data_IF_321325123420
#
_entry.id   IF_321325123420
#
_cell.length_a   1.000
_cell.length_b   1.000
_cell.length_c   1.000
_cell.angle_alpha   90.00
_cell.angle_beta   90.00
_cell.angle_gamma   90.00
#
_symmetry.space_group_name_H-M   'P 1'
#
loop_
_entity.id
_entity.type
_entity.pdbx_description
1 polymer ?
#
# COMPACT_ATOMS: atom_id res chain seq x y z
N UNK A 1 18.88 7.80 -21.69
CA UNK A 1 18.10 6.32 -21.02
C UNK A 1 18.95 5.39 -20.07
N UNK A 2 20.22 4.96 -20.62
CA UNK A 2 21.36 4.54 -19.65
C UNK A 2 21.86 5.77 -18.67
N UNK A 3 22.06 7.13 -18.60
CA UNK A 3 22.66 8.04 -17.82
C UNK A 3 21.37 8.44 -16.97
N UNK A 4 19.63 8.00 -17.03
CA UNK A 4 19.22 8.68 -15.94
C UNK A 4 18.88 7.62 -14.71
N UNK A 5 19.23 6.29 -15.59
CA UNK A 5 18.87 5.36 -14.32
C UNK A 5 20.13 5.12 -13.27
N UNK A 6 21.36 5.66 -14.10
CA UNK A 6 22.76 5.52 -13.59
C UNK A 6 22.39 6.54 -12.61
N UNK A 7 21.95 7.58 -12.24
CA UNK A 7 21.76 8.71 -11.47
C UNK A 7 21.04 8.57 -10.40
N UNK A 8 20.06 7.89 -10.68
CA UNK A 8 18.66 7.40 -9.96
C UNK A 8 19.38 6.30 -9.12
N UNK A 9 20.31 5.41 -9.45
CA UNK A 9 20.77 4.54 -8.97
C UNK A 9 21.78 5.00 -8.08
N UNK A 10 22.77 5.93 -8.62
CA UNK A 10 23.90 6.68 -7.88
C UNK A 10 23.11 7.48 -7.36
N UNK A 11 22.23 8.34 -7.07
CA UNK A 11 21.95 8.89 -5.82
C UNK A 11 20.95 8.20 -5.19
N UNK A 12 20.33 7.35 -5.39
CA UNK A 12 19.97 6.32 -4.48
C UNK A 12 20.92 5.73 -3.45
N UNK A 13 21.97 5.01 -4.12
CA UNK A 13 22.95 4.96 -3.86
C UNK A 13 24.10 5.66 -3.01
N UNK A 14 24.51 6.97 -3.33
CA UNK A 14 25.28 7.85 -2.65
C UNK A 14 24.00 8.40 -1.25
N UNK A 15 22.84 8.16 -1.35
CA UNK A 15 22.27 8.52 0.08
C UNK A 15 22.28 7.02 0.87
N UNK A 16 22.17 6.24 0.38
CA UNK A 16 22.95 4.81 1.30
C UNK A 16 23.87 4.88 1.71
N UNK A 17 24.88 5.61 1.08
CA UNK A 17 26.61 6.02 1.43
C UNK A 17 26.57 7.97 2.50
N UNK A 18 25.71 8.40 2.43
CA UNK A 18 25.36 8.79 3.39
C UNK A 18 24.99 8.85 4.38
N UNK A 19 25.70 8.46 5.61
CA UNK A 19 25.17 7.81 6.83
C UNK A 19 24.58 8.85 7.36
N UNK A 20 23.18 8.74 8.01
CA UNK A 20 22.17 8.85 8.73
C UNK A 20 23.25 9.73 10.04
N UNK A 21 22.84 11.26 10.62
CA UNK A 21 22.54 11.22 11.97
C UNK A 21 22.90 10.02 13.01
N UNK A 22 24.24 9.87 13.93
CA UNK A 22 24.30 8.53 14.48
C UNK A 22 23.03 8.61 15.52
N UNK A 23 22.15 7.56 15.50
CA UNK A 23 21.30 6.92 16.23
C UNK A 23 21.38 5.65 16.31
N UNK A 24 23.02 5.10 16.19
CA UNK A 24 23.58 4.01 16.24
C UNK A 24 22.62 2.51 16.09
N UNK A 25 21.61 2.73 14.95
CA UNK A 25 21.67 1.75 13.80
C UNK A 25 22.02 1.80 12.56
N UNK A 26 22.41 0.70 12.76
CA UNK A 26 23.22 0.20 11.25
C UNK A 26 22.35 0.84 10.04
N UNK A 27 23.12 1.00 8.81
CA UNK A 27 22.46 1.26 7.48
C UNK A 27 21.65 0.10 7.22
N UNK A 28 20.45 0.02 6.62
CA UNK A 28 19.09 -0.86 6.69
C UNK A 28 20.03 -2.10 5.60
N UNK A 29 20.46 -2.97 6.23
CA UNK A 29 20.93 -4.42 5.75
C UNK A 29 19.96 -4.93 4.61
N UNK A 30 19.91 -6.03 3.78
CA UNK A 30 18.77 -6.50 3.21
C UNK A 30 18.41 -7.88 4.22
N UNK A 31 17.19 -7.40 4.12
CA UNK A 31 16.18 -8.89 5.00
C UNK A 31 16.98 -10.36 4.87
N UNK A 32 17.63 -10.84 6.17
CA UNK A 32 17.93 -12.10 5.84
C UNK A 32 16.93 -12.89 5.48
N UNK A 33 17.18 -13.79 5.10
CA UNK A 33 16.83 -15.35 4.22
C UNK A 33 15.90 -15.66 5.36
N UNK A 34 14.39 -15.05 5.57
CA UNK A 34 13.28 -15.33 6.85
C UNK A 34 12.58 -14.87 7.14
N UNK A 35 11.31 -14.18 6.63
CA UNK A 35 10.20 -14.07 6.82
C UNK A 35 9.29 -15.12 6.73
N UNK A 36 9.05 -15.83 7.68
CA UNK A 36 8.16 -17.07 7.41
C UNK A 36 6.20 -16.79 7.13
N UNK A 37 5.90 -15.77 6.59
CA UNK A 37 4.67 -15.35 6.78
C UNK A 37 3.90 -15.74 5.37
N UNK A 38 3.28 -16.26 6.06
CA UNK A 38 2.19 -16.61 5.00
C UNK A 38 0.86 -15.56 4.45
N UNK A 39 1.68 -14.59 4.93
CA UNK A 39 1.07 -13.00 4.04
C UNK A 39 1.30 -12.71 3.00
N UNK A 40 0.34 -12.54 2.02
CA UNK A 40 0.98 -12.68 0.53
C UNK A 40 1.47 -11.23 0.60
N UNK A 41 2.60 -11.33 -0.58
CA UNK A 41 3.37 -9.86 -1.16
C UNK A 41 2.77 -8.94 -1.48
N UNK A 42 2.99 -7.50 -0.77
CA UNK A 42 2.29 -6.36 -1.65
C UNK A 42 2.58 -6.10 -3.39
N UNK A 43 3.56 -6.60 -3.63
CA UNK A 43 3.52 -6.77 -4.99
C UNK A 43 2.98 -7.42 -5.80
N UNK A 44 2.32 -8.84 -5.22
CA UNK A 44 1.71 -10.21 -5.65
C UNK A 44 0.61 -9.19 -5.64
N UNK A 45 -0.25 -8.98 -4.80
CA UNK A 45 -1.60 -8.19 -4.32
C UNK A 45 -1.82 -7.13 -5.45
N UNK A 46 -1.04 -6.08 -5.31
CA UNK A 46 -1.28 -5.06 -6.68
C UNK A 46 -1.23 -5.57 -7.81
N UNK A 47 -0.10 -5.94 -7.99
CA UNK A 47 -0.17 -7.11 -9.58
C UNK A 47 -0.94 -8.23 -9.97
N UNK A 48 -1.50 -8.62 -9.06
CA UNK A 48 -2.98 -9.30 -9.23
C UNK A 48 -3.80 -8.38 -9.44
N UNK A 49 -3.99 -7.57 -9.01
CA UNK A 49 -5.12 -6.87 -9.04
C UNK A 49 -4.77 -5.77 -10.79
N UNK A 50 -3.62 -5.24 -10.45
CA UNK A 50 -3.22 -4.32 -11.84
C UNK A 50 -2.97 -5.37 -13.49
N UNK A 51 -3.54 -6.81 -12.90
CA UNK A 51 -3.61 -7.74 -14.12
C UNK A 51 -4.73 -7.50 -14.83
N UNK A 52 -5.70 -7.03 -14.33
CA UNK A 52 -7.33 -7.30 -14.51
C UNK A 52 -8.31 -5.67 -14.52
N UNK A 53 -7.67 -4.90 -13.86
CA UNK A 53 -8.46 -3.59 -14.24
C UNK A 53 -7.14 -2.86 -14.43
N UNK A 54 -7.57 -1.94 -15.65
CA UNK A 54 -6.15 -0.82 -16.33
C UNK A 54 -6.24 0.28 -14.56
N UNK A 55 -4.38 0.63 -14.89
CA UNK A 55 -4.58 1.55 -13.98
C UNK A 55 -5.33 2.79 -14.12
N UNK A 56 -6.03 2.93 -15.09
CA UNK A 56 -5.97 4.83 -15.19
C UNK A 56 -7.83 4.44 -14.56
N UNK A 57 -8.46 3.83 -14.54
CA UNK A 57 -9.57 3.37 -13.82
C UNK A 57 -9.13 3.20 -12.18
N UNK A 58 -8.46 2.88 -11.68
CA UNK A 58 -8.13 2.68 -10.54
C UNK A 58 -7.66 4.02 -10.16
N UNK A 59 -6.82 4.73 -10.85
CA UNK A 59 -6.30 6.14 -10.72
C UNK A 59 -7.60 6.97 -10.55
N UNK A 60 -8.49 6.77 -11.19
CA UNK A 60 -9.72 7.75 -11.43
C UNK A 60 -10.53 7.74 -9.92
N UNK A 61 -10.50 6.49 -9.42
CA UNK A 61 -11.36 6.29 -7.90
C UNK A 61 -10.29 6.34 -6.95
N UNK A 62 -9.04 6.69 -7.06
CA UNK A 62 -7.96 7.49 -6.43
C UNK A 62 -8.46 8.50 -5.67
N UNK A 63 -8.75 8.67 -4.12
CA UNK A 63 -8.92 10.12 -3.20
C UNK A 63 -8.94 11.48 -3.97
N UNK A 64 -9.90 12.12 -3.85
CA UNK A 64 -9.02 13.19 -3.94
C UNK A 64 -8.56 14.15 -2.99
N UNK A 65 -7.07 14.63 -3.57
CA UNK A 65 -5.77 15.00 -2.55
C UNK A 65 -5.76 16.17 -1.84
N UNK A 66 -6.89 16.16 -1.16
CA UNK A 66 -7.37 17.37 -0.07
C UNK A 66 -8.13 16.68 0.71
N UNK A 67 -7.24 16.44 2.07
CA UNK A 67 -7.72 15.69 3.12
C UNK A 67 -8.74 14.81 3.16
N UNK A 68 -9.01 14.11 1.79
CA UNK A 68 -10.20 13.37 1.97
C UNK A 68 -10.59 12.70 3.55
N UNK A 69 -11.23 12.54 3.63
CA UNK A 69 -11.23 11.92 5.51
C UNK A 69 -11.39 10.57 5.86
N UNK A 70 -11.35 10.08 4.24
CA UNK A 70 -11.09 8.40 4.44
C UNK A 70 -9.23 8.26 4.92
N UNK A 71 -9.02 9.15 5.29
CA UNK A 71 -7.64 8.82 5.36
C UNK A 71 -7.00 10.42 7.07
N UNK A 72 -8.16 10.46 7.98
CA UNK A 72 -7.86 11.43 8.84
C UNK A 72 -6.30 11.17 9.49
N UNK A 73 -5.43 11.98 9.76
CA UNK A 73 -4.69 12.01 10.69
C UNK A 73 -4.47 12.58 11.95
N UNK A 74 -4.89 11.81 13.02
CA UNK A 74 -5.05 12.09 14.38
C UNK A 74 -3.43 12.02 15.09
N UNK A 75 -3.28 13.01 15.41
CA UNK A 75 -1.56 12.81 16.35
C UNK A 75 -1.65 11.51 17.24
N UNK A 76 -2.76 10.78 17.71
CA UNK A 76 -2.78 9.49 18.30
C UNK A 76 -2.75 8.49 17.85
N UNK A 77 -2.54 7.48 16.72
CA UNK A 77 -2.83 7.08 15.75
C UNK A 77 -1.70 5.36 16.74
N UNK A 78 -2.36 5.12 16.82
CA UNK A 78 -1.22 3.31 17.10
C UNK A 78 -0.38 3.18 16.19
N UNK A 79 0.72 2.41 16.26
CA UNK A 79 2.03 1.47 15.20
C UNK A 79 1.05 1.07 14.77
N UNK A 80 0.71 -0.16 14.56
CA UNK A 80 -0.40 -0.70 13.61
C UNK A 80 -1.74 0.18 13.10
N UNK A 81 -2.11 0.99 12.97
CA UNK A 81 -2.68 1.84 12.54
C UNK A 81 -1.91 2.54 11.40
N UNK A 82 -0.75 3.24 11.84
CA UNK A 82 0.79 3.84 11.31
C UNK A 82 1.02 2.87 10.02
N UNK A 83 1.09 1.62 10.02
CA UNK A 83 1.80 0.72 9.42
C UNK A 83 0.71 0.92 8.28
N UNK A 84 -0.66 -0.25 8.93
CA UNK A 84 -1.74 0.05 7.81
C UNK A 84 -2.27 0.84 6.72
N UNK A 85 -1.39 2.34 7.30
CA UNK A 85 -2.29 3.38 6.39
C UNK A 85 -0.68 3.69 6.02
N UNK A 86 0.32 3.20 5.90
CA UNK A 86 1.92 3.12 5.06
C UNK A 86 1.33 2.59 3.95
N UNK A 87 0.86 1.47 4.07
CA UNK A 87 0.53 -0.01 2.83
C UNK A 87 -0.58 1.14 1.89
N UNK A 88 -2.02 1.62 2.56
CA UNK A 88 -3.15 1.78 1.55
C UNK A 88 -2.64 3.30 0.76
N UNK A 89 -1.17 4.25 1.48
CA UNK A 89 -0.52 5.15 0.57
C UNK A 89 0.08 4.72 -0.47
N UNK A 90 1.13 3.33 -0.03
CA UNK A 90 2.03 2.72 -0.99
C UNK A 90 1.44 2.16 -2.39
N UNK A 91 0.00 1.47 -2.14
CA UNK A 91 -0.81 1.17 -2.93
C UNK A 91 -1.19 2.46 -4.22
N UNK A 92 -1.79 3.72 -3.53
CA UNK A 92 -1.77 4.34 -4.09
C UNK A 92 -1.00 4.99 -5.28
N UNK A 93 0.22 4.74 -4.94
CA UNK A 93 1.69 4.97 -5.21
C UNK A 93 1.98 5.03 -6.65
N UNK A 94 2.01 3.36 -6.20
CA UNK A 94 1.74 2.17 -7.31
C UNK A 94 0.75 2.16 -8.34
N UNK A 95 -0.56 2.13 -7.75
CA UNK A 95 -1.30 2.70 -8.66
C UNK A 95 -0.94 4.00 -9.85
N UNK A 96 -0.48 5.25 -9.04
CA UNK A 96 -0.62 6.39 -9.56
C UNK A 96 0.55 5.88 -10.99
N UNK A 97 1.73 5.89 -10.34
CA UNK A 97 2.33 5.58 -11.01
C UNK A 97 2.79 4.62 -12.24
N UNK A 98 1.95 3.47 -12.10
CA UNK A 98 1.35 2.46 -13.56
C UNK A 98 0.25 3.25 -14.34
N UNK A 99 -0.10 4.06 -13.70
CA UNK A 99 -1.31 4.67 -14.88
C UNK A 99 -0.98 6.21 -15.55
N UNK A 100 0.63 6.42 -14.96
CA UNK A 100 1.55 7.24 -15.71
C UNK A 100 0.63 9.26 -15.49
N UNK A 101 0.10 9.33 -13.96
CA UNK A 101 -0.70 10.03 -13.66
C UNK A 101 0.13 11.19 -12.80
N UNK A 102 1.48 12.38 -13.55
CA UNK A 102 2.01 13.31 -12.57
C UNK A 102 1.56 13.82 -11.47
N UNK A 103 0.45 13.91 -11.78
CA UNK A 103 -0.39 14.55 -10.88
C UNK A 103 -0.90 13.62 -9.69
N UNK A 104 -1.31 12.78 -9.50
CA UNK A 104 -1.46 11.61 -9.00
C UNK A 104 -0.48 11.17 -7.93
N UNK A 105 1.05 11.20 -8.67
CA UNK A 105 1.72 10.55 -8.20
C UNK A 105 2.42 11.63 -6.97
N UNK A 106 2.36 12.47 -7.21
CA UNK A 106 2.54 13.87 -6.45
C UNK A 106 1.64 13.94 -5.28
N UNK A 107 0.48 14.21 -5.28
CA UNK A 107 -0.28 14.04 -4.70
C UNK A 107 -0.04 12.83 -3.31
N UNK A 108 0.12 11.52 -4.28
CA UNK A 108 0.70 10.44 -2.92
C UNK A 108 1.64 10.18 -1.85
N UNK A 109 3.03 10.89 -3.46
CA UNK A 109 3.83 11.16 -2.38
C UNK A 109 3.90 11.91 -1.55
N UNK A 110 3.34 13.03 -1.78
CA UNK A 110 3.17 13.97 -0.19
C UNK A 110 2.29 13.40 0.84
N UNK A 111 1.30 12.66 0.75
CA UNK A 111 0.57 11.76 1.53
C UNK A 111 1.36 10.73 2.29
N UNK A 112 2.15 9.67 1.61
CA UNK A 112 3.31 9.16 1.95
C UNK A 112 4.55 9.90 3.18
N UNK A 113 4.91 10.80 2.76
CA UNK A 113 5.77 11.88 3.35
C UNK A 113 4.97 11.51 4.44
N UNK A 114 3.89 12.98 4.72
CA UNK A 114 2.90 12.72 6.08
C UNK A 114 2.92 11.66 6.69
N UNK A 115 2.89 10.37 6.12
CA UNK A 115 2.77 8.93 6.69
C UNK A 115 3.83 8.44 7.42
N UNK A 116 5.05 8.99 6.50
CA UNK A 116 6.40 8.50 7.41
C UNK A 116 6.51 9.97 8.67
N UNK A 117 6.20 11.03 8.64
CA UNK A 117 6.23 11.79 9.78
C UNK A 117 5.39 11.16 11.12
N UNK A 118 4.50 10.92 10.50
CA UNK A 118 3.78 10.30 11.77
C UNK A 118 3.84 8.73 12.08
N UNK A 119 4.12 8.51 11.75
CA UNK A 119 5.56 6.71 12.22
C UNK A 119 7.08 7.03 12.89
N UNK A 120 7.53 8.20 12.55
CA UNK A 120 8.34 8.33 13.11
C UNK A 120 9.33 7.48 11.85
N UNK A 121 8.93 6.95 10.64
CA UNK A 121 10.32 6.54 9.74
C UNK A 121 11.63 7.46 9.39
N UNK A 122 12.55 6.53 9.50
CA UNK A 122 14.00 7.40 8.82
C UNK A 122 13.43 8.28 7.90
N UNK A 123 14.33 9.21 7.57
CA UNK A 123 14.17 10.43 6.88
C UNK A 123 14.33 10.33 5.40
N UNK A 124 15.45 9.08 5.08
CA UNK A 124 15.61 8.73 3.93
C UNK A 124 14.48 7.40 3.10
N UNK A 125 13.68 7.32 3.84
CA UNK A 125 12.51 7.12 2.87
C UNK A 125 11.64 8.24 2.39
N UNK A 126 11.32 9.22 2.91
CA UNK A 126 10.76 10.60 2.77
C UNK A 126 11.29 11.18 1.69
N UNK A 127 13.08 11.15 1.75
CA UNK A 127 13.54 11.82 0.41
C UNK A 127 13.56 10.70 -0.92
N UNK A 128 13.56 9.14 -0.87
CA UNK A 128 13.35 8.20 -1.57
C UNK A 128 11.82 8.37 -2.19
N UNK A 129 10.92 8.71 -1.57
CA UNK A 129 9.97 9.09 -1.90
C UNK A 129 9.42 10.43 -2.91
N UNK A 130 10.60 11.12 -2.55
CA UNK A 130 10.57 12.81 -3.18
C UNK A 130 10.98 12.23 -4.45
N UNK A 131 12.06 11.90 -4.11
CA UNK A 131 12.73 11.71 -5.68
C UNK A 131 11.94 10.80 -6.83
N UNK A 132 11.21 9.88 -6.12
CA UNK A 132 10.29 9.35 -7.11
C UNK A 132 9.58 9.98 -7.45
N UNK A 133 9.03 10.87 -7.27
CA UNK A 133 8.10 11.77 -7.56
C UNK A 133 8.48 12.93 -8.50
N UNK A 134 9.62 13.73 -8.21
CA UNK A 134 10.53 14.17 -8.95
C UNK A 134 10.40 13.32 -10.53
N UNK A 135 11.10 11.97 -10.76
CA UNK A 135 11.00 11.47 -11.85
C UNK A 135 10.14 11.15 -12.42
N UNK A 136 8.93 11.20 -11.89
CA UNK A 136 7.83 10.78 -12.18
C UNK A 136 7.27 12.14 -13.29
N UNK A 137 7.56 12.77 -12.04
CA UNK A 137 7.51 14.60 -12.72
C UNK A 137 7.90 14.54 -14.30
N UNK A 138 9.31 14.09 -14.62
CA UNK A 138 10.15 14.15 -15.85
C UNK A 138 9.63 13.22 -16.79
N UNK A 139 8.16 12.91 -16.76
CA UNK A 139 7.47 11.86 -17.52
C UNK A 139 8.18 10.31 -17.43
N UNK A 140 9.16 10.06 -16.83
CA UNK A 140 9.93 8.41 -16.78
C UNK A 140 9.59 7.58 -15.98
N UNK A 141 7.83 7.42 -15.96
CA UNK A 141 7.05 6.51 -15.51
C UNK A 141 8.32 5.36 -15.49
N UNK A 142 8.89 4.50 -16.45
CA UNK A 142 8.55 3.39 -16.69
C UNK A 142 10.27 3.34 -15.52
N UNK A 143 11.08 4.28 -16.05
CA UNK A 143 12.21 4.00 -14.53
C UNK A 143 11.45 3.96 -13.02
N UNK A 144 10.16 4.74 -12.72
CA UNK A 144 9.74 4.71 -10.98
C UNK A 144 8.99 3.47 -11.37
N UNK A 145 8.51 2.83 -11.99
CA UNK A 145 8.03 1.67 -11.84
C UNK A 145 8.89 0.31 -11.52
N UNK A 146 10.10 0.25 -12.61
CA UNK A 146 10.69 -0.51 -12.69
C UNK A 146 11.87 -0.65 -11.87
N UNK A 147 12.30 0.56 -10.99
CA UNK A 147 13.40 0.49 -10.45
C UNK A 147 13.25 1.07 -8.98
N UNK A 148 12.43 2.49 -8.99
CA UNK A 148 12.19 2.95 -7.81
C UNK A 148 10.89 2.63 -7.00
N UNK A 149 9.74 2.01 -7.28
CA UNK A 149 8.73 1.06 -6.48
C UNK A 149 9.75 0.55 -5.89
N UNK A 150 10.11 -0.65 -6.86
CA UNK A 150 10.39 -2.11 -5.88
C UNK A 150 11.79 -1.68 -5.23
N UNK A 151 12.55 -0.62 -4.94
CA UNK A 151 13.48 -0.52 -3.94
C UNK A 151 12.74 0.14 -2.63
N UNK A 152 12.01 1.61 -3.00
CA UNK A 152 10.72 1.75 -1.97
C UNK A 152 10.19 1.00 -1.21
N UNK A 153 9.52 -0.83 -1.92
CA UNK A 153 8.61 -1.33 -1.19
C UNK A 153 9.65 -2.11 -0.21
N UNK A 154 11.31 -2.35 -0.78
CA UNK A 154 12.12 -3.23 0.09
C UNK A 154 12.32 -2.43 1.11
N UNK A 155 12.58 -1.39 0.80
CA UNK A 155 13.12 -0.72 2.16
C UNK A 155 11.90 0.18 3.37
N UNK A 156 10.56 0.12 2.50
CA UNK A 156 9.59 0.19 3.46
C UNK A 156 8.87 -1.16 4.23
N UNK A 157 8.95 -2.08 3.53
CA UNK A 157 8.70 -3.58 4.16
C UNK A 157 9.82 -3.96 5.07
N UNK A 158 10.77 -3.33 4.66
CA UNK A 158 12.55 -3.90 6.10
C UNK A 158 11.96 -3.32 7.26
N UNK A 159 11.70 -1.48 7.38
CA UNK A 159 11.33 -1.15 7.98
C UNK A 159 9.85 -1.51 8.98
N UNK A 160 8.65 -1.47 8.67
CA UNK A 160 7.71 -2.05 9.29
C UNK A 160 8.05 -3.45 10.05
N UNK A 161 8.70 -4.17 9.12
CA UNK A 161 8.87 -5.76 9.45
C UNK A 161 9.91 -5.54 10.89
N UNK A 162 11.07 -4.57 10.85
CA UNK A 162 11.74 -3.99 11.61
C UNK A 162 11.01 -3.66 12.92
N UNK A 163 9.98 -3.12 13.19
CA UNK A 163 8.78 -2.61 13.83
C UNK A 163 7.87 -3.75 14.25
N UNK A 164 7.79 -4.95 13.75
CA UNK A 164 6.82 -5.65 14.09
C UNK A 164 5.50 -5.60 13.23
N UNK A 165 4.99 -5.40 12.46
CA UNK A 165 3.73 -4.24 11.67
C UNK A 165 3.85 -4.37 10.51
N UNK A 166 4.61 -5.84 10.02
CA UNK A 166 4.81 -6.26 8.69
C UNK A 166 3.05 -6.94 7.95
N UNK A 167 2.18 -7.40 8.92
CA UNK A 167 1.20 -7.58 8.79
C UNK A 167 0.00 -6.70 8.37
N UNK A 168 0.49 -5.66 9.47
CA UNK A 168 -0.75 -4.61 9.19
C UNK A 168 -0.39 -3.71 8.03
N UNK A 169 0.68 -3.59 7.58
CA UNK A 169 0.98 -2.94 6.59
C UNK A 169 0.54 -3.51 5.25
N UNK A 170 0.56 -4.91 5.24
CA UNK A 170 0.39 -5.89 4.02
C UNK A 170 -1.13 -5.76 4.13
N UNK A 171 -1.75 -5.72 4.85
CA UNK A 171 -3.29 -5.31 5.25
C UNK A 171 -3.99 -4.14 4.90
N UNK A 172 -2.72 -2.95 5.18
CA UNK A 172 -3.42 -1.49 4.42
C UNK A 172 -3.48 -2.05 2.55
N UNK A 173 -2.01 -2.19 1.94
CA UNK A 173 -2.21 -2.46 0.67
C UNK A 173 -3.17 -3.06 0.31
N UNK A 174 -3.42 -3.89 0.50
CA UNK A 174 -4.89 -4.86 0.03
C UNK A 174 -5.90 -4.79 0.42
N UNK A 175 -6.25 -3.64 1.31
CA UNK A 175 -7.06 -2.76 2.00
C UNK A 175 -7.57 -2.37 0.99
N UNK A 176 -6.92 -1.17 0.26
CA UNK A 176 -6.85 -0.12 -0.43
C UNK A 176 -7.11 -0.67 -1.86
N UNK A 177 -5.81 -1.28 -2.23
CA UNK A 177 -6.27 -2.21 -3.63
C UNK A 177 -7.43 -2.32 -4.08
N UNK A 178 -8.11 -3.51 -3.36
CA UNK A 178 -9.42 -4.04 -3.06
C UNK A 178 -10.36 -3.47 -2.94
N UNK A 179 -10.48 -1.68 -2.39
CA UNK A 179 -11.67 -0.70 -2.34
C UNK A 179 -11.35 -0.04 -3.64
N UNK A 180 -9.67 0.31 -4.42
CA UNK A 180 -9.92 0.84 -5.80
C UNK A 180 -10.54 -0.17 -6.74
N UNK A 181 -10.35 -1.47 -6.47
CA UNK A 181 -10.88 -2.27 -7.92
C UNK A 181 -12.57 -2.19 -7.48
N UNK A 182 -13.10 -2.10 -6.26
CA UNK A 182 -14.59 -2.42 -5.83
C UNK A 182 -15.35 -0.96 -6.56
N UNK A 183 -14.35 0.28 -6.48
CA UNK A 183 -15.06 0.95 -6.85
C UNK A 183 -14.67 1.36 -8.77
N UNK A 184 -13.79 0.80 -9.39
CA UNK A 184 -13.75 0.65 -10.47
C UNK A 184 -14.65 -0.03 -11.14
N UNK A 185 -14.66 -0.58 -10.70
CA UNK A 185 -15.68 -2.03 -10.86
C UNK A 185 -17.43 -1.28 -11.23
N UNK A 186 -17.69 -0.50 -10.28
CA UNK A 186 -19.13 0.37 -9.83
C UNK A 186 -19.36 1.67 -11.21
N UNK A 187 -17.78 1.77 -11.99
CA UNK A 187 -17.99 3.07 -13.04
C UNK A 187 -17.74 2.09 -14.81
N UNK A 188 -17.29 1.29 -14.50
CA UNK A 188 -17.50 0.64 -15.87
C UNK A 188 -18.08 -0.76 -15.76
N UNK A 189 -19.20 -1.35 -16.82
CA UNK A 189 -19.39 -2.41 -16.92
C UNK A 189 -18.66 -4.08 -16.64
N UNK A 190 -18.79 -3.96 -15.56
CA UNK A 190 -17.03 -5.35 -15.37
C UNK A 190 -17.26 -6.12 -16.14
N UNK A 191 -16.10 -6.92 -16.58
CA UNK A 191 -15.76 -7.71 -16.58
C UNK A 191 -15.22 -8.60 -14.91
N UNK A 192 -15.36 -9.30 -14.49
CA UNK A 192 -15.00 -10.28 -13.37
C UNK A 192 -15.23 -10.08 -12.10
N UNK A 193 -16.52 -10.62 -11.23
CA UNK A 193 -16.87 -10.90 -10.35
C UNK A 193 -16.14 -11.78 -9.53
N UNK A 194 -15.88 -12.74 -10.44
CA UNK A 194 -14.50 -13.62 -9.76
C UNK A 194 -12.99 -13.31 -9.36
N UNK A 195 -13.10 -12.00 -9.77
CA UNK A 195 -11.96 -11.04 -9.36
C UNK A 195 -11.88 -10.62 -7.67
N UNK A 196 -12.98 -9.73 -7.50
CA UNK A 196 -12.90 -9.44 -6.55
C UNK A 196 -13.31 -11.10 -5.25
N UNK A 197 -14.27 -11.34 -5.79
CA UNK A 197 -13.89 -13.22 -5.16
C UNK A 197 -12.62 -13.18 -4.27
N UNK A 198 -11.54 -13.45 -5.66
CA UNK A 198 -10.04 -14.26 -5.85
C UNK A 198 -9.65 -13.08 -4.36
N UNK A 199 -9.95 -11.90 -4.77
CA UNK A 199 -9.37 -10.73 -3.80
C UNK A 199 -9.53 -10.69 -2.36
N UNK A 200 -11.30 -11.12 -2.18
CA UNK A 200 -11.97 -11.06 -0.82
C UNK A 200 -11.17 -12.22 0.08
N UNK A 201 -11.26 -13.40 -0.73
CA UNK A 201 -10.55 -14.53 -0.17
C UNK A 201 -9.11 -14.24 1.14
N UNK A 202 -8.95 -13.60 0.82
CA UNK A 202 -7.58 -13.47 1.40
C UNK A 202 -7.49 -12.73 2.61
N UNK A 203 -9.07 -11.68 3.39
CA UNK A 203 -9.41 -11.49 4.15
C UNK A 203 -9.00 -12.83 5.66
N UNK A 204 -9.19 -13.95 5.06
CA UNK A 204 -8.95 -14.72 6.13
C UNK A 204 -7.85 -15.33 6.29
N UNK A 205 -6.53 -15.17 5.71
CA UNK A 205 -5.39 -15.02 5.77
C UNK A 205 -4.63 -13.57 6.94
N UNK A 206 -5.15 -12.77 6.53
CA UNK A 206 -4.96 -11.35 7.82
C UNK A 206 -5.82 -11.65 9.17
N UNK A 207 -7.01 -12.63 9.13
CA UNK A 207 -7.76 -12.53 10.37
C UNK A 207 -6.89 -13.59 11.25
N UNK A 208 -6.11 -14.76 10.53
CA UNK A 208 -5.80 -15.54 11.10
C UNK A 208 -4.31 -15.00 11.11
N UNK A 209 -3.72 -14.61 10.88
CA UNK A 209 -2.47 -13.63 11.26
C UNK A 209 -2.48 -12.50 12.17
N UNK A 210 -3.02 -11.64 12.19
CA UNK A 210 -3.41 -10.48 13.40
C UNK A 210 -3.26 -11.41 14.41
N UNK A 211 -4.78 -12.52 14.40
CA UNK A 211 -5.14 -13.24 15.81
C UNK A 211 -4.09 -14.07 16.30
N UNK A 212 -3.04 -14.41 16.11
CA UNK A 212 -1.74 -15.34 16.23
C UNK A 212 -1.27 -14.71 17.78
N UNK A 213 -1.17 -13.38 17.80
CA UNK A 213 -0.51 -12.31 18.63
C UNK A 213 -1.53 -12.04 19.79
N UNK A 214 -2.60 -11.37 19.10
CA UNK A 214 -3.57 -11.26 20.28
C UNK A 214 -4.93 -10.97 19.69
N UNK A 215 -5.88 -11.41 20.07
CA UNK A 215 -7.23 -10.92 19.36
C UNK A 215 -7.14 -9.59 18.74
N UNK A 216 -7.60 -9.56 17.17
CA UNK A 216 -8.10 -8.13 16.80
C UNK A 216 -8.76 -7.10 17.29
N UNK A 217 -8.44 -6.07 16.76
CA UNK A 217 -10.40 -5.19 17.87
C UNK A 217 -11.61 -5.82 17.06
N UNK A 218 -12.25 -5.96 17.40
CA UNK A 218 -13.76 -6.53 17.23
C UNK A 218 -13.84 -6.03 16.00
N UNK A 219 -14.34 -4.39 15.76
CA UNK A 219 -14.33 -3.70 14.32
C UNK A 219 -13.54 -4.46 13.42
N UNK A 220 -12.37 -5.16 13.59
CA UNK A 220 -11.39 -5.20 12.39
C UNK A 220 -11.59 -6.81 12.71
N UNK A 221 -12.07 -7.44 13.45
CA UNK A 221 -12.54 -8.80 13.04
C UNK A 221 -13.56 -9.17 12.77
N UNK A 222 -14.91 -8.31 12.89
CA UNK A 222 -15.86 -8.21 12.30
C UNK A 222 -15.90 -8.25 10.58
N UNK A 223 -14.99 -6.39 10.73
CA UNK A 223 -14.98 -6.57 9.17
C UNK A 223 -13.85 -7.34 8.40
N UNK A 224 -13.44 -8.01 8.49
CA UNK A 224 -12.26 -9.17 7.78
C UNK A 224 -13.42 -10.15 7.88
N UNK A 225 -14.36 -10.69 8.66
CA UNK A 225 -14.82 -11.60 9.07
C UNK A 225 -15.99 -11.94 7.68
N UNK A 226 -16.56 -10.76 7.78
CA UNK A 226 -17.58 -9.79 6.56
C UNK A 226 -16.57 -10.20 5.23
N UNK A 227 -15.85 -9.98 4.96
CA UNK A 227 -15.01 -9.73 3.89
C UNK A 227 -14.67 -11.49 3.68
N UNK A 228 -14.24 -12.28 4.27
CA UNK A 228 -13.77 -13.67 4.37
C UNK A 228 -15.35 -14.24 3.71
N UNK A 229 -16.36 -14.35 4.45
CA UNK A 229 -17.37 -14.75 4.20
C UNK A 229 -17.93 -14.61 2.59
N UNK A 230 -17.71 -13.15 2.15
CA UNK A 230 -18.00 -13.04 0.90
C UNK A 230 -16.91 -13.56 -0.31
N UNK A 231 -15.43 -13.42 0.18
CA UNK A 231 -14.47 -14.16 -0.50
C UNK A 231 -15.28 -15.66 -0.64
N UNK A 232 -15.86 -16.16 0.28
CA UNK A 232 -16.26 -17.80 0.18
C UNK A 232 -17.52 -17.88 -1.19
N UNK A 233 -18.15 -17.26 -1.10
CA UNK A 233 -19.41 -17.49 -2.34
C UNK A 233 -18.93 -17.33 -3.43
N UNK A 234 -19.90 -18.26 -4.62
CA UNK A 234 -19.66 -18.58 -5.79
C UNK A 234 -19.86 -16.96 -6.88
N UNK A 235 -20.33 -16.29 -6.36
CA UNK A 235 -20.71 -15.28 -7.09
C UNK A 235 -20.84 -13.98 -6.36
N UNK A 236 -21.00 -12.52 -6.55
CA UNK A 236 -21.22 -11.81 -5.63
C UNK A 236 -22.16 -10.56 -6.98
N UNK A 237 -23.32 -10.42 -5.71
CA UNK A 237 -24.36 -9.23 -6.25
C UNK A 237 -24.03 -8.21 -6.03
N UNK A 238 -24.63 -6.99 -6.55
CA UNK A 238 -24.49 -5.30 -6.02
C UNK A 238 -24.68 -4.94 -4.59
N UNK A 239 -25.48 -6.20 -4.08
CA UNK A 239 -25.14 -5.90 -2.01
C UNK A 239 -24.23 -6.66 -1.87
N UNK A 240 -23.45 -7.45 -2.11
CA UNK A 240 -22.64 -7.89 -1.87
C UNK A 240 -20.76 -6.45 -2.17
N UNK A 241 -21.13 -6.39 -3.20
CA UNK A 241 -20.03 -5.37 -3.66
C UNK A 241 -20.24 -4.20 -2.70
N UNK A 242 -21.24 -3.71 -2.07
CA UNK A 242 -21.79 -2.33 -1.23
C UNK A 242 -21.24 -2.84 0.28
N UNK A 243 -21.46 -4.69 0.73
CA UNK A 243 -21.25 -4.74 1.71
C UNK A 243 -19.82 -5.00 2.04
N UNK A 244 -19.02 -5.87 0.94
CA UNK A 244 -17.53 -5.74 0.80
C UNK A 244 -16.84 -4.10 1.50
N UNK A 245 -17.30 -2.88 0.38
CA UNK A 245 -16.38 -1.65 0.37
C UNK A 245 -16.98 -1.12 1.74
N UNK A 246 -18.13 -1.59 2.04
CA UNK A 246 -18.55 -0.68 3.46
C UNK A 246 -17.44 -1.82 4.59
N UNK A 247 -17.28 -3.07 4.64
CA UNK A 247 -16.40 -3.47 5.69
C UNK A 247 -15.04 -2.99 5.47
N UNK A 248 -14.16 -2.76 3.71
CA UNK A 248 -12.88 -2.31 3.73
C UNK A 248 -12.82 -0.66 4.23
N UNK A 249 -14.10 -0.01 3.83
CA UNK A 249 -14.28 1.57 4.54
C UNK A 249 -14.21 1.66 6.30
N UNK A 250 -14.42 0.37 6.91
CA UNK A 250 -14.48 0.34 8.16
C UNK A 250 -13.40 -0.15 8.46
N UNK A 251 -12.22 -1.40 8.14
CA UNK A 251 -11.42 -1.24 8.28
C UNK A 251 -9.80 -0.30 7.93
N UNK A 252 -10.43 0.84 6.81
CA UNK A 252 -9.53 1.93 6.94
C UNK A 252 -9.39 2.98 8.08
N UNK A 253 -10.98 2.98 8.58
CA UNK A 253 -10.94 3.46 9.98
C UNK A 253 -10.77 2.95 10.97
N UNK A 254 -10.42 1.56 10.97
CA UNK A 254 -9.53 1.18 12.29
C UNK A 254 -8.25 1.88 12.86
N UNK A 255 -7.64 2.36 11.44
CA UNK A 255 -6.41 3.26 11.52
C UNK A 255 -6.32 4.44 11.44
N UNK A 256 -7.62 5.21 12.25
CA UNK A 256 -7.37 6.70 12.30
C UNK A 256 -7.71 6.85 14.13
#
# INVERSE_FOLDING_TARGET
MKRILLAITASIGLYALAAPPDNGKAPFAPAGEGSLLAVPDSTLMLGNLLRHVSAAELTAALPAGKGDPTYGFSTSVSRESGSLKLGMLMADLKVAVTAADSKRVQQTAVSLIGGFQATGAPAGLAIAVSHTADVARSGDFDAVRKAAIPILDQWLEAFVEAEGQLVHYRLGEWTESTLLALTAAETAELPSADLILGGLRTASVFLAEIGKDKAPPEGMAKALGTLAELGAKAELDARDVKTARKALADLAAFGG
#
